data_IF_151680476016
#
_entry.id   IF_151680476016
#
_cell.length_a   1.000
_cell.length_b   1.000
_cell.length_c   1.000
_cell.angle_alpha   90.00
_cell.angle_beta   90.00
_cell.angle_gamma   90.00
#
_symmetry.space_group_name_H-M   'P 1'
#
loop_
_entity.id
_entity.type
_entity.pdbx_description
1 polymer ?
#
# COMPACT_ATOMS: atom_id res chain seq x y z
N UNK A 1 17.02 24.61 16.99
CA UNK A 1 15.89 24.57 16.30
C UNK A 1 15.09 23.08 15.62
N UNK A 2 14.06 22.15 15.81
CA UNK A 2 13.91 21.16 15.93
C UNK A 2 13.31 21.27 14.21
N UNK A 3 13.81 20.09 13.42
CA UNK A 3 12.31 19.91 12.36
C UNK A 3 11.53 19.25 12.71
N UNK A 4 10.14 19.75 12.32
CA UNK A 4 8.98 19.19 12.66
C UNK A 4 8.48 18.57 11.88
N UNK A 5 9.09 18.53 10.24
CA UNK A 5 8.87 17.96 9.34
C UNK A 5 8.17 16.11 9.26
N UNK A 6 9.72 15.64 10.30
CA UNK A 6 8.96 14.15 10.72
C UNK A 6 8.11 13.44 11.31
N UNK A 7 7.49 14.78 12.26
CA UNK A 7 6.67 14.04 13.17
C UNK A 7 5.18 13.65 12.48
N UNK A 8 4.93 14.27 11.83
CA UNK A 8 3.41 13.96 10.79
C UNK A 8 3.24 12.08 10.41
N UNK A 9 4.19 11.54 10.40
CA UNK A 9 4.07 9.96 10.00
C UNK A 9 3.34 9.08 11.05
N UNK A 10 3.76 9.96 12.51
CA UNK A 10 3.91 9.40 13.79
C UNK A 10 2.19 10.26 14.49
N UNK A 11 1.87 10.74 14.01
CA UNK A 11 0.87 11.77 14.30
C UNK A 11 -0.83 11.75 13.70
N UNK A 12 -0.75 11.79 12.28
CA UNK A 12 -1.64 12.01 11.47
C UNK A 12 -2.67 10.71 11.57
N UNK A 13 -3.69 10.91 12.34
CA UNK A 13 -4.76 10.57 12.75
C UNK A 13 -5.66 10.22 11.23
N UNK A 14 -5.97 8.73 11.30
CA UNK A 14 -7.12 8.40 9.83
C UNK A 14 -6.59 7.82 8.59
N UNK A 15 -5.42 8.75 8.30
CA UNK A 15 -4.33 7.96 6.98
C UNK A 15 -3.04 7.62 6.56
N UNK A 16 -3.21 6.71 8.10
CA UNK A 16 -1.66 5.46 8.32
C UNK A 16 -1.95 4.77 7.16
N UNK A 17 -0.97 3.63 6.48
CA UNK A 17 -0.50 3.02 5.51
C UNK A 17 -1.41 1.70 5.90
N UNK A 18 -1.37 1.27 7.20
CA UNK A 18 -2.15 0.17 7.85
C UNK A 18 -3.70 0.60 7.30
N UNK A 19 -4.56 1.74 7.82
CA UNK A 19 -5.68 2.13 7.78
C UNK A 19 -6.73 2.22 6.17
N UNK A 20 -5.21 2.36 5.41
CA UNK A 20 -5.56 2.35 3.92
C UNK A 20 -6.14 0.84 3.45
N UNK A 21 -4.90 -0.05 3.64
CA UNK A 21 -4.72 -1.20 3.56
C UNK A 21 -6.06 -2.15 4.27
N UNK A 22 -6.43 -1.63 5.39
CA UNK A 22 -7.40 -2.15 5.65
C UNK A 22 -8.81 -1.81 5.07
N UNK A 23 -8.62 -0.14 5.19
CA UNK A 23 -10.30 -0.27 4.15
C UNK A 23 -10.44 -0.89 2.82
N UNK A 24 -9.15 -1.35 2.30
CA UNK A 24 -8.96 -1.51 0.59
C UNK A 24 -9.23 -3.60 1.39
N UNK A 25 -9.24 -3.91 2.16
CA UNK A 25 -9.31 -5.67 2.78
C UNK A 25 -10.72 -5.30 2.75
N UNK A 26 -11.66 -4.13 3.86
CA UNK A 26 -12.67 -4.64 3.85
C UNK A 26 -14.21 -4.11 2.73
N UNK A 27 -13.53 -2.78 1.76
CA UNK A 27 -13.83 -3.24 0.46
C UNK A 27 -14.38 -3.93 -0.32
N UNK A 28 -13.23 -4.60 -0.58
CA UNK A 28 -12.85 -6.01 -1.25
C UNK A 28 -14.27 -7.21 -0.43
N UNK A 29 -14.37 -7.07 0.59
CA UNK A 29 -14.88 -8.20 1.36
C UNK A 29 -16.33 -7.48 1.21
N UNK A 30 -16.84 -6.29 1.75
CA UNK A 30 -17.74 -5.95 1.29
C UNK A 30 -18.61 -6.28 -0.22
N UNK A 31 -17.77 -5.83 -1.17
CA UNK A 31 -18.13 -6.15 -2.57
C UNK A 31 -18.33 -7.38 -3.33
N UNK A 32 -17.59 -8.27 -2.44
CA UNK A 32 -17.47 -9.14 -2.83
C UNK A 32 -16.27 -9.80 -4.20
N UNK A 33 -15.60 -8.56 -4.55
CA UNK A 33 -15.07 -8.39 -5.72
C UNK A 33 -13.35 -8.21 -5.14
N UNK A 34 -12.46 -8.81 -5.76
CA UNK A 34 -11.04 -8.64 -6.02
C UNK A 34 -10.52 -7.61 -5.92
N UNK A 35 -9.70 -6.79 -5.08
CA UNK A 35 -9.14 -5.57 -5.42
C UNK A 35 -7.06 -5.79 -5.35
N UNK A 36 -7.08 -4.93 -6.73
CA UNK A 36 -5.91 -5.13 -7.11
C UNK A 36 -5.15 -3.89 -7.05
N UNK A 37 -4.25 -3.59 -6.23
CA UNK A 37 -3.47 -2.26 -5.53
C UNK A 37 -1.84 -2.32 -6.28
N UNK A 38 -1.65 -0.83 -7.47
CA UNK A 38 -0.56 -0.75 -7.90
C UNK A 38 0.22 0.32 -7.35
N UNK A 39 1.06 0.36 -7.55
CA UNK A 39 2.35 1.96 -7.26
C UNK A 39 2.96 2.18 -8.13
N UNK A 40 3.75 3.44 -8.68
CA UNK A 40 4.52 4.18 -8.52
C UNK A 40 4.40 5.36 -7.43
N UNK A 41 5.80 6.01 -7.83
CA UNK A 41 6.27 6.82 -7.27
C UNK A 41 4.91 8.12 -6.98
N UNK A 42 4.26 8.00 -8.17
CA UNK A 42 3.66 9.52 -9.12
C UNK A 42 2.15 9.22 -8.28
N UNK A 43 1.27 8.11 -8.92
CA UNK A 43 0.04 7.57 -8.65
C UNK A 43 0.11 6.07 -8.19
N UNK A 44 -1.07 5.96 -7.61
CA UNK A 44 -1.89 4.94 -7.06
C UNK A 44 -3.04 4.52 -7.74
N UNK A 45 -3.35 3.31 -8.45
CA UNK A 45 -4.40 2.74 -8.88
C UNK A 45 -4.98 1.26 -8.25
N UNK A 46 -6.07 1.45 -8.76
CA UNK A 46 -6.86 0.22 -7.96
C UNK A 46 -7.67 -0.23 -9.40
N UNK A 47 -7.22 -2.24 -9.62
CA UNK A 47 -8.04 -2.45 -10.52
C UNK A 47 -9.01 -3.59 -9.93
N UNK A 48 -10.27 -3.84 -10.12
CA UNK A 48 -11.24 -5.08 -9.73
C UNK A 48 -11.26 -6.23 -10.63
N UNK A 49 -11.19 -7.59 -10.11
CA UNK A 49 -11.57 -8.59 -10.56
C UNK A 49 -10.01 -9.06 -11.61
N UNK A 50 -10.58 -8.03 -12.61
CA UNK A 50 -9.25 -8.07 -13.99
C UNK A 50 -8.53 -6.86 -14.12
N UNK A 51 -7.62 -7.30 -13.66
CA UNK A 51 -6.57 -5.92 -13.86
C UNK A 51 -5.82 -5.90 -15.33
N UNK A 52 -5.85 -6.79 -16.28
CA UNK A 52 -5.70 -6.72 -17.73
C UNK A 52 -6.61 -5.81 -18.67
N UNK A 53 -7.84 -5.32 -18.02
CA UNK A 53 -8.51 -4.57 -18.76
C UNK A 53 -8.83 -3.13 -17.46
N UNK A 54 -8.78 -2.15 -19.06
CA UNK A 54 -8.52 -0.71 -18.39
C UNK A 54 -10.31 -0.71 -17.77
N UNK A 55 -11.39 -1.02 -18.15
CA UNK A 55 -12.21 -1.04 -17.64
C UNK A 55 -13.00 -1.09 -16.26
N UNK A 56 -11.31 -2.29 -15.87
CA UNK A 56 -11.64 -2.63 -14.27
C UNK A 56 -11.15 -2.23 -13.28
N UNK A 57 -10.55 -0.56 -13.78
CA UNK A 57 -9.72 0.76 -13.15
C UNK A 57 -10.73 0.90 -12.16
N UNK A 58 -10.95 1.40 -10.74
CA UNK A 58 -11.40 2.20 -9.93
C UNK A 58 -11.39 3.06 -9.26
N UNK A 59 -11.74 4.35 -9.51
CA UNK A 59 -10.94 5.74 -9.34
C UNK A 59 -11.96 6.00 -7.99
N UNK A 60 -12.41 5.76 -7.22
CA UNK A 60 -13.08 5.91 -6.13
C UNK A 60 -12.75 5.26 -4.94
N UNK A 61 -11.54 4.79 -3.79
CA UNK A 61 -11.10 4.99 -3.06
C UNK A 61 -9.94 5.99 -2.70
N UNK A 62 -10.36 6.89 -1.94
CA UNK A 62 -9.78 7.86 -1.41
C UNK A 62 -8.79 7.59 -0.90
N UNK A 63 -7.72 6.77 -1.20
CA UNK A 63 -6.26 6.05 -0.91
C UNK A 63 -5.26 6.97 -1.30
N UNK A 64 -4.34 7.53 0.23
CA UNK A 64 -3.43 8.51 0.11
C UNK A 64 -2.38 7.98 0.42
N UNK A 65 -2.01 7.24 0.04
CA UNK A 65 -1.19 6.35 0.63
C UNK A 65 0.25 7.13 0.24
N UNK A 66 0.35 7.33 -0.99
CA UNK A 66 2.16 8.52 -1.58
C UNK A 66 1.58 9.96 -0.39
N UNK A 67 0.10 10.45 -0.42
CA UNK A 67 0.37 11.19 0.46
C UNK A 67 0.84 11.41 2.52
N UNK A 68 0.81 10.04 2.77
CA UNK A 68 1.53 9.48 4.10
C UNK A 68 2.77 9.35 3.53
N UNK A 69 3.59 9.50 2.71
CA UNK A 69 4.69 8.92 2.67
C UNK A 69 5.57 10.42 1.92
N UNK A 70 6.87 10.67 2.62
CA UNK A 70 7.60 11.47 2.32
C UNK A 70 8.21 11.90 1.12
N UNK A 71 8.36 12.87 0.59
CA UNK A 71 8.41 12.81 -1.01
C UNK A 71 10.20 12.38 -1.61
N UNK A 72 11.16 12.82 -0.31
CA UNK A 72 12.26 12.27 -0.22
C UNK A 72 12.97 10.71 0.31
N UNK A 73 11.41 10.09 0.68
CA UNK A 73 11.24 8.50 0.80
C UNK A 73 11.71 7.68 -0.36
N UNK A 74 12.59 6.75 -0.07
CA UNK A 74 12.02 5.10 -1.20
C UNK A 74 11.28 4.14 -0.53
N UNK A 75 10.39 3.76 -0.95
CA UNK A 75 9.71 3.05 -1.09
C UNK A 75 9.76 1.67 -1.61
N UNK A 76 10.43 0.29 -0.71
CA UNK A 76 10.42 -0.83 -1.50
C UNK A 76 9.52 -2.12 -0.85
N UNK A 77 8.75 -3.08 -1.84
CA UNK A 77 7.61 -3.99 -1.60
C UNK A 77 8.07 -5.11 -2.01
N UNK A 78 8.19 -6.33 -1.10
CA UNK A 78 9.04 -7.26 -0.96
C UNK A 78 7.23 -8.11 -0.98
N UNK A 79 7.48 -9.23 -1.78
CA UNK A 79 5.74 -9.54 -2.14
C UNK A 79 5.95 -11.09 -1.29
N UNK A 80 4.57 -11.78 -0.36
CA UNK A 80 4.81 -13.31 -0.58
C UNK A 80 5.39 -14.18 -1.00
N UNK A 81 5.72 -14.17 -2.18
CA UNK A 81 6.20 -14.31 -3.10
C UNK A 81 7.85 -14.62 -2.97
N UNK A 82 8.51 -13.13 -2.48
CA UNK A 82 10.01 -13.15 -2.01
C UNK A 82 10.30 -12.42 -3.21
N UNK A 83 9.82 -11.71 -3.95
CA UNK A 83 9.55 -10.79 -5.20
C UNK A 83 9.67 -9.32 -4.51
N UNK A 84 11.15 -8.27 -4.80
CA UNK A 84 10.95 -7.14 -4.30
C UNK A 84 11.41 -6.22 -5.66
N UNK A 85 10.30 -5.37 -5.26
CA UNK A 85 9.96 -4.14 -6.07
C UNK A 85 10.22 -2.96 -5.12
N UNK A 86 11.24 -2.33 -5.98
CA UNK A 86 11.85 -0.74 -6.00
C UNK A 86 11.17 -0.19 -6.31
N UNK A 87 9.94 0.95 -6.04
CA UNK A 87 9.20 1.97 -6.40
C UNK A 87 9.90 3.01 -7.13
N UNK A 88 9.68 3.07 -8.58
CA UNK A 88 10.20 4.21 -9.24
C UNK A 88 8.79 4.97 -9.95
N UNK A 89 9.31 5.66 -11.01
CA UNK A 89 8.32 6.52 -11.87
C UNK A 89 7.56 5.18 -13.05
N UNK A 90 7.89 4.54 -13.04
CA UNK A 90 7.18 3.58 -13.63
C UNK A 90 6.90 2.43 -12.83
N UNK A 91 4.77 1.99 -13.24
CA UNK A 91 4.15 0.93 -12.87
C UNK A 91 4.91 -0.19 -12.82
N UNK A 92 4.85 -1.18 -12.06
CA UNK A 92 5.03 -2.50 -11.38
C UNK A 92 4.21 -3.15 -12.76
N UNK A 93 4.37 -3.83 -13.68
CA UNK A 93 3.79 -4.94 -14.44
C UNK A 93 2.38 -5.43 -13.73
N UNK A 94 2.67 -5.76 -12.13
CA UNK A 94 1.99 -7.02 -11.73
C UNK A 94 0.99 -5.75 -10.28
N UNK A 95 0.36 -6.42 -9.62
CA UNK A 95 -0.41 -5.56 -8.50
C UNK A 95 0.88 -5.81 -7.81
N UNK A 96 1.22 -4.74 -6.12
CA UNK A 96 1.88 -4.87 -5.57
C UNK A 96 0.97 -5.77 -4.55
N UNK A 97 -0.26 -5.41 -4.01
CA UNK A 97 -0.52 -6.15 -3.14
C UNK A 97 -2.65 -6.57 -3.96
N UNK A 98 -2.90 -7.52 -3.78
CA UNK A 98 -4.05 -8.22 -3.86
C UNK A 98 -4.78 -8.28 -3.04
N UNK A 99 -6.53 -8.02 -2.55
CA UNK A 99 -7.43 -8.31 -1.53
C UNK A 99 -8.50 -8.94 -2.06
N UNK A 100 -8.62 -10.13 -1.73
CA UNK A 100 -9.56 -11.22 -1.75
C UNK A 100 -10.62 -11.13 -0.64
N UNK A 101 -12.51 -10.98 -1.41
CA UNK A 101 -12.83 -11.47 -0.71
C UNK A 101 -13.64 -12.48 0.14
N UNK A 102 -12.45 -13.10 0.41
CA UNK A 102 -12.78 -14.06 1.77
C UNK A 102 -11.60 -13.51 2.73
N UNK A 103 -11.36 -11.96 2.88
CA UNK A 103 -10.14 -11.03 3.77
C UNK A 103 -8.76 -11.68 3.32
N UNK A 104 -8.31 -12.37 2.82
CA UNK A 104 -7.09 -12.65 2.47
C UNK A 104 -6.62 -11.65 1.52
N UNK A 105 -5.20 -11.63 1.85
CA UNK A 105 -4.34 -10.71 0.82
C UNK A 105 -3.32 -11.67 0.26
N UNK A 106 -2.64 -10.93 -1.19
CA UNK A 106 -1.36 -11.58 -1.78
C UNK A 106 -0.43 -11.77 -0.94
N UNK A 107 -0.39 -10.88 0.69
CA UNK A 107 1.07 -10.25 0.98
C UNK A 107 2.13 -9.73 0.73
N UNK A 108 2.41 -8.92 1.21
CA UNK A 108 3.69 -7.81 0.95
C UNK A 108 4.15 -7.30 2.07
N UNK A 109 5.16 -7.17 1.98
CA UNK A 109 6.27 -6.22 3.18
C UNK A 109 6.33 -5.00 2.91
N UNK A 110 5.91 -3.95 3.15
CA UNK A 110 6.40 -2.27 2.25
C UNK A 110 7.08 -1.55 3.51
N UNK A 111 8.26 -1.51 2.93
CA UNK A 111 9.51 -0.53 3.69
C UNK A 111 9.70 0.62 2.99
N UNK A 112 9.13 2.08 3.98
CA UNK A 112 9.32 3.08 3.07
C UNK A 112 10.70 3.69 4.10
N UNK A 113 11.56 4.10 3.69
CA UNK A 113 12.71 4.34 4.32
C UNK A 113 13.58 5.97 3.41
N UNK A 114 14.08 6.90 4.33
CA UNK A 114 14.93 7.39 4.07
C UNK A 114 15.80 8.22 5.32
N UNK A 115 16.81 8.88 4.62
CA UNK A 115 17.67 9.13 5.64
C UNK A 115 17.46 8.94 6.69
N UNK A 116 16.53 9.33 7.35
CA UNK A 116 16.11 9.78 9.01
C UNK A 116 15.28 8.34 9.91
N UNK A 117 14.91 7.53 8.91
CA UNK A 117 13.63 6.56 9.39
C UNK A 117 14.04 5.47 8.69
N UNK A 118 13.56 4.74 9.07
CA UNK A 118 12.94 3.42 7.99
C UNK A 118 11.07 2.81 8.83
N UNK A 119 10.63 2.73 8.24
CA UNK A 119 9.14 2.42 8.46
C UNK A 119 8.79 1.29 7.57
N UNK A 120 7.99 -0.01 8.34
CA UNK A 120 7.65 -1.23 8.09
C UNK A 120 6.35 -1.61 8.20
N UNK A 121 5.31 -1.77 7.15
CA UNK A 121 4.30 -2.13 7.43
C UNK A 121 4.02 -4.08 7.19
N UNK A 122 3.75 -4.87 7.69
CA UNK A 122 3.56 -6.08 6.88
C UNK A 122 1.75 -6.04 6.35
N UNK A 123 1.73 -6.56 5.55
CA UNK A 123 0.35 -7.08 4.76
C UNK A 123 0.30 -8.71 4.56
N UNK A 124 0.27 -9.05 5.69
CA UNK A 124 -0.03 -10.82 5.83
C UNK A 124 -1.41 -11.47 4.92
N UNK A 125 -0.55 -12.66 4.20
CA UNK A 125 -1.58 -13.25 3.67
C UNK A 125 -3.04 -13.68 4.07
N UNK A 126 -2.94 -13.76 5.69
CA UNK A 126 -4.48 -13.81 6.55
C UNK A 126 -5.37 -12.97 6.69
N UNK A 127 -4.59 -11.76 5.78
CA UNK A 127 -5.88 -10.37 6.25
C UNK A 127 -5.18 -9.74 7.44
N UNK A 128 -3.94 -9.79 7.87
CA UNK A 128 -3.72 -9.02 8.99
C UNK A 128 -2.57 -8.16 8.68
N UNK A 129 -2.71 -6.93 9.14
CA UNK A 129 -1.97 -5.66 8.48
C UNK A 129 -1.51 -5.37 10.06
N UNK A 130 -0.31 -4.68 9.97
CA UNK A 130 0.54 -4.64 10.86
C UNK A 130 1.72 -3.80 10.88
N UNK A 131 1.85 -2.38 11.65
CA UNK A 131 3.29 -2.14 11.50
C UNK A 131 4.36 -2.85 12.52
N UNK A 132 5.40 -3.24 11.80
CA UNK A 132 6.62 -4.03 12.19
C UNK A 132 6.55 -2.88 13.21
N UNK A 133 7.71 -2.92 14.27
CA UNK A 133 8.42 -2.56 15.20
C UNK A 133 9.82 -3.15 15.31
N UNK A 134 10.76 -2.84 15.28
CA UNK A 134 12.25 -3.07 15.41
C UNK A 134 12.70 -2.24 16.73
#
# INVERSE_FOLDING_TARGET
>A
MLNSNVINIFQASDNSAEKIFQKMSDESVLKGRTLHWFLNNKEERIYQDDYQNNESFIQSLDLKFLDSVSSDSEIIILTAQGMEYRIDENFTPVPMISFYPSGETSGAIITIQNTKLTYKIAVKTNGEIAKIKE
#
